data_IF_974122584889
#
_entry.id   IF_974122584889
#
_cell.length_a   1.000
_cell.length_b   1.000
_cell.length_c   1.000
_cell.angle_alpha   90.00
_cell.angle_beta   90.00
_cell.angle_gamma   90.00
#
_symmetry.space_group_name_H-M   'P 1'
#
loop_
_entity.id
_entity.type
_entity.pdbx_description
1 polymer ?
#
# COMPACT_ATOMS: atom_id res chain seq x y z
N UNK A 1 7.78 -21.19 -9.91
CA UNK A 1 7.43 -21.68 -9.08
C UNK A 1 6.75 -19.99 -9.29
N UNK A 2 5.60 -19.63 -8.75
CA UNK A 2 4.55 -18.68 -9.04
C UNK A 2 3.68 -18.20 -7.39
N UNK A 3 4.77 -17.28 -7.12
CA UNK A 3 3.90 -17.30 -5.74
C UNK A 3 3.15 -15.88 -6.23
N UNK A 4 2.09 -16.24 -5.52
CA UNK A 4 1.21 -14.92 -4.70
C UNK A 4 1.57 -14.10 -3.98
N UNK A 5 1.86 -12.68 -4.52
CA UNK A 5 1.80 -11.35 -3.03
C UNK A 5 0.73 -11.25 -2.71
N UNK A 6 0.64 -10.72 -1.46
CA UNK A 6 -0.24 -9.84 -1.27
C UNK A 6 0.53 -9.17 -0.07
N UNK A 7 2.04 -8.47 -0.06
CA UNK A 7 3.19 -8.42 0.48
C UNK A 7 3.61 -9.32 0.99
N UNK A 8 5.22 -10.15 0.67
CA UNK A 8 5.61 -11.40 0.92
C UNK A 8 6.95 -11.71 0.89
N UNK A 9 7.72 -12.20 2.11
CA UNK A 9 9.01 -13.00 2.55
C UNK A 9 9.11 -14.36 2.66
N UNK A 10 9.78 -14.74 2.23
CA UNK A 10 10.37 -15.81 2.51
C UNK A 10 11.57 -16.03 3.86
N UNK A 11 12.13 -17.33 4.37
CA UNK A 11 11.88 -17.47 6.00
C UNK A 11 13.24 -17.68 6.37
N UNK A 12 13.47 -16.84 7.42
CA UNK A 12 14.90 -17.06 8.35
C UNK A 12 15.61 -15.85 9.41
N UNK A 13 14.88 -15.88 10.16
CA UNK A 13 15.42 -14.92 11.75
C UNK A 13 14.17 -13.70 11.94
N UNK A 14 12.83 -14.10 12.74
CA UNK A 14 12.56 -13.33 13.78
C UNK A 14 13.52 -11.98 14.69
N UNK A 15 12.10 -11.37 15.19
CA UNK A 15 12.43 -10.32 16.14
C UNK A 15 12.45 -8.66 15.58
N UNK A 16 11.12 -8.32 15.86
CA UNK A 16 11.21 -7.01 16.76
C UNK A 16 9.96 -6.15 16.23
N UNK A 17 9.50 -5.38 17.19
CA UNK A 17 7.84 -4.38 17.41
C UNK A 17 8.29 -3.32 16.48
N UNK A 18 7.31 -2.71 16.42
CA UNK A 18 6.78 -1.25 16.07
C UNK A 18 5.95 -0.48 14.59
N UNK A 19 4.80 0.27 14.83
CA UNK A 19 3.45 0.71 13.97
C UNK A 19 3.35 1.06 12.58
N UNK A 20 2.40 0.66 12.01
CA UNK A 20 1.95 1.11 10.56
C UNK A 20 2.04 2.36 10.27
N UNK A 21 2.06 2.98 8.94
CA UNK A 21 1.53 3.54 7.56
C UNK A 21 0.49 3.36 6.90
N UNK A 22 -0.18 4.95 6.66
CA UNK A 22 -1.31 5.28 5.66
C UNK A 22 -1.19 6.27 4.66
N UNK A 23 -1.43 6.07 3.57
CA UNK A 23 -1.42 7.00 2.18
C UNK A 23 -2.61 8.19 2.93
N UNK A 24 -2.10 9.04 3.24
CA UNK A 24 -3.13 10.21 3.53
C UNK A 24 -2.92 11.00 1.95
N UNK A 25 -3.52 10.59 1.15
CA UNK A 25 -3.52 11.08 -0.35
C UNK A 25 -4.48 12.48 -0.26
N UNK A 26 -4.25 14.00 -0.15
CA UNK A 26 -4.58 15.30 -0.24
C UNK A 26 -5.23 15.58 -1.67
N UNK A 27 -6.65 16.18 -1.59
CA UNK A 27 -7.03 16.98 -2.71
C UNK A 27 -5.71 17.72 -3.43
N UNK A 28 -5.05 18.51 -2.63
CA UNK A 28 -3.80 19.38 -3.21
C UNK A 28 -2.46 18.41 -3.61
N UNK A 29 -1.75 18.81 -4.62
CA UNK A 29 -0.80 19.09 -4.85
C UNK A 29 -0.03 18.64 -3.94
N UNK A 30 0.56 17.17 -4.28
CA UNK A 30 2.02 16.37 -3.82
C UNK A 30 3.19 17.40 -3.33
N UNK A 31 3.36 18.22 -2.81
CA UNK A 31 4.40 19.18 -2.55
C UNK A 31 5.74 18.44 -1.85
N UNK A 32 6.37 17.77 -2.24
CA UNK A 32 8.08 17.49 -1.57
C UNK A 32 8.85 18.40 -1.02
N UNK A 33 9.64 18.76 0.44
CA UNK A 33 10.38 19.47 0.69
C UNK A 33 11.38 19.40 -0.04
N UNK A 34 12.08 18.08 0.09
CA UNK A 34 13.14 17.89 -0.53
C UNK A 34 13.47 17.80 -2.42
N UNK A 35 12.19 17.89 -3.05
CA UNK A 35 12.18 18.23 -4.60
C UNK A 35 12.38 19.63 -5.08
N UNK A 36 11.12 20.07 -4.14
CA UNK A 36 10.99 21.47 -4.62
C UNK A 36 11.50 22.63 -4.15
N UNK A 37 12.56 22.83 -4.01
CA UNK A 37 13.45 23.57 -3.50
C UNK A 37 13.78 24.64 -4.30
N UNK A 38 13.15 25.58 -4.56
CA UNK A 38 13.85 27.09 -5.30
C UNK A 38 14.53 27.98 -5.06
N UNK A 39 15.87 27.72 -5.66
CA UNK A 39 17.18 28.53 -5.20
C UNK A 39 16.54 29.48 -6.19
N UNK A 40 16.24 30.77 -5.30
CA UNK A 40 15.37 32.08 -5.30
C UNK A 40 16.82 33.58 -5.25
N UNK A 41 17.44 34.17 -6.46
CA UNK A 41 18.42 35.00 -5.97
C UNK A 41 17.81 36.22 -5.01
N UNK A 42 16.72 36.46 -5.47
CA UNK A 42 15.70 37.59 -4.52
C UNK A 42 14.39 37.25 -3.96
N UNK A 43 14.65 37.84 -3.19
CA UNK A 43 13.37 37.89 -2.28
C UNK A 43 11.45 38.01 -2.48
N UNK A 44 11.03 37.25 -3.49
CA UNK A 44 9.35 37.77 -3.88
C UNK A 44 8.34 37.94 -2.47
N UNK A 45 7.70 38.99 -2.84
CA UNK A 45 6.76 39.57 -2.25
C UNK A 45 5.90 38.22 -1.32
N UNK A 46 5.35 38.41 -0.54
CA UNK A 46 5.41 37.30 0.18
C UNK A 46 3.56 36.07 0.00
N UNK A 47 3.08 37.08 -1.00
CA UNK A 47 1.81 35.86 -1.42
C UNK A 47 2.85 34.33 -2.84
N UNK A 48 4.05 34.76 -2.79
CA UNK A 48 4.16 33.59 -3.39
C UNK A 48 5.11 32.34 -2.47
N UNK A 49 4.76 32.59 -0.92
CA UNK A 49 5.65 31.98 0.12
C UNK A 49 4.61 30.72 0.40
N UNK A 50 3.31 30.86 -0.01
CA UNK A 50 2.22 30.24 1.00
C UNK A 50 1.58 28.85 -0.11
N UNK A 51 1.93 27.46 0.10
CA UNK A 51 1.37 26.85 -0.19
C UNK A 51 0.49 26.66 1.03
N UNK A 52 -0.89 27.10 0.69
CA UNK A 52 -1.90 27.16 1.77
C UNK A 52 -2.08 25.30 1.68
N UNK A 53 -1.91 24.75 3.21
CA UNK A 53 -2.34 23.08 3.21
C UNK A 53 -3.70 23.51 4.08
N UNK A 54 -4.56 22.70 3.22
CA UNK A 54 -5.97 23.40 3.73
C UNK A 54 -5.78 22.19 5.20
N UNK A 55 -6.24 22.88 6.49
CA UNK A 55 -6.79 22.28 7.37
C UNK A 55 -7.53 20.81 7.42
N UNK A 56 -8.51 21.03 6.73
CA UNK A 56 -9.41 20.01 6.15
C UNK A 56 -9.25 19.46 4.70
N UNK A 57 -8.02 19.19 3.92
CA UNK A 57 -7.88 18.22 3.27
C UNK A 57 -8.96 17.20 2.82
N UNK A 58 -9.83 16.85 1.76
CA UNK A 58 -10.40 15.34 2.06
C UNK A 58 -9.48 14.08 1.65
N UNK A 59 -9.76 13.21 2.10
CA UNK A 59 -8.41 12.53 2.28
C UNK A 59 -9.62 11.16 1.54
N UNK A 60 -8.53 10.20 0.75
CA UNK A 60 -9.84 8.71 0.60
C UNK A 60 -8.92 8.05 1.12
N UNK A 61 -9.72 6.92 1.99
CA UNK A 61 -8.78 5.76 2.10
C UNK A 61 -8.72 4.57 1.30
N UNK A 62 -7.60 3.73 1.03
CA UNK A 62 -7.59 3.06 -0.38
C UNK A 62 -7.02 1.82 0.26
N UNK A 63 -7.47 0.48 -0.17
CA UNK A 63 -6.95 -0.87 -0.27
C UNK A 63 -6.38 -1.57 -1.59
N UNK A 64 -5.41 -1.99 -1.66
CA UNK A 64 -4.91 -2.36 -2.75
C UNK A 64 -4.32 -4.03 -2.57
N UNK A 65 -4.30 -4.96 -3.57
CA UNK A 65 -3.34 -6.21 -3.50
C UNK A 65 -2.41 -6.15 -4.85
N UNK A 66 -1.13 -6.76 -4.41
CA UNK A 66 -0.45 -7.24 -6.25
C UNK A 66 -0.18 -8.41 -5.63
N UNK A 67 0.20 -8.96 -6.98
CA UNK A 67 1.24 -10.23 -6.96
C UNK A 67 1.86 -10.36 -8.19
N UNK A 68 2.58 -11.50 -7.98
CA UNK A 68 3.19 -11.84 -9.19
C UNK A 68 2.10 -12.25 -10.12
N UNK A 69 2.18 -11.55 -11.33
CA UNK A 69 1.59 -12.49 -12.43
C UNK A 69 -0.08 -12.15 -12.30
N UNK A 70 -0.36 -10.89 -10.97
CA UNK A 70 -2.03 -10.21 -10.58
C UNK A 70 -2.21 -9.29 -10.54
N UNK A 71 -3.38 -8.48 -9.91
CA UNK A 71 -3.48 -7.27 -9.14
C UNK A 71 -4.89 -7.35 -8.78
N UNK A 72 -5.06 -6.83 -7.51
CA UNK A 72 -6.33 -7.40 -6.92
C UNK A 72 -7.02 -5.82 -7.62
N UNK A 73 -8.35 -5.94 -7.19
CA UNK A 73 -9.32 -4.81 -7.02
C UNK A 73 -8.81 -3.88 -6.40
N UNK A 74 -8.74 -2.74 -6.73
CA UNK A 74 -8.51 -1.72 -6.13
C UNK A 74 -9.49 -1.12 -5.03
N UNK A 75 -9.73 -0.76 -3.62
CA UNK A 75 -10.85 -0.65 -2.96
C UNK A 75 -10.93 0.29 -1.81
N UNK A 76 -12.12 1.22 -2.34
CA UNK A 76 -12.41 2.38 -1.37
C UNK A 76 -13.13 2.59 -0.15
N UNK A 77 -12.63 3.21 0.66
CA UNK A 77 -13.35 3.42 2.03
C UNK A 77 -13.98 4.31 1.90
N UNK A 78 -15.82 4.44 1.79
CA UNK A 78 -16.61 5.74 1.74
C UNK A 78 -16.17 6.63 2.61
N UNK A 79 -16.45 7.70 2.54
CA UNK A 79 -16.47 8.66 3.30
C UNK A 79 -17.48 8.43 4.86
N UNK A 80 -16.91 8.77 5.78
CA UNK A 80 -17.67 8.61 7.17
C UNK A 80 -17.56 6.99 7.49
N UNK A 81 -17.03 6.10 6.75
CA UNK A 81 -16.69 4.29 7.35
C UNK A 81 -15.50 4.32 8.19
N UNK A 82 -15.44 3.74 9.12
CA UNK A 82 -14.21 3.34 9.93
C UNK A 82 -13.70 1.92 9.16
N UNK A 83 -12.19 1.99 7.90
CA UNK A 83 -11.69 0.60 8.51
C UNK A 83 -11.35 -0.36 9.75
N UNK A 84 -12.32 -1.35 9.67
CA UNK A 84 -12.33 -2.06 10.82
C UNK A 84 -12.41 -3.66 10.88
N UNK A 85 -12.44 -4.31 11.97
CA UNK A 85 -12.22 -5.99 11.39
C UNK A 85 -13.80 -5.87 11.09
N UNK A 86 -14.40 -5.49 10.83
CA UNK A 86 -15.97 -6.37 10.20
C UNK A 86 -15.80 -5.88 8.81
N UNK A 87 -15.28 -4.09 8.57
CA UNK A 87 -15.48 -3.87 6.70
C UNK A 87 -13.78 -5.11 6.15
N UNK A 88 -13.04 -5.06 7.27
CA UNK A 88 -11.79 -5.88 6.72
C UNK A 88 -12.30 -7.15 6.20
N UNK A 89 -12.68 -7.94 6.75
CA UNK A 89 -12.94 -9.69 6.65
C UNK A 89 -14.22 -9.45 5.63
N UNK A 90 -15.80 -8.34 5.65
CA UNK A 90 -16.44 -8.31 4.73
C UNK A 90 -16.10 -7.80 3.30
N UNK A 91 -15.67 -6.56 3.17
CA UNK A 91 -15.52 -5.84 2.02
C UNK A 91 -14.01 -6.20 1.48
N UNK A 92 -12.90 -6.75 2.12
CA UNK A 92 -11.56 -7.14 2.06
C UNK A 92 -11.48 -8.65 1.48
N UNK A 93 -11.58 -9.18 2.49
CA UNK A 93 -11.27 -10.84 2.33
C UNK A 93 -12.64 -11.45 2.05
N UNK A 94 -13.69 -11.06 1.98
CA UNK A 94 -14.80 -12.01 1.56
C UNK A 94 -15.15 -11.94 0.38
N UNK A 95 -15.29 -10.30 0.08
CA UNK A 95 -15.54 -10.11 -1.50
C UNK A 95 -14.71 -10.24 -2.15
N UNK A 96 -13.22 -9.55 -1.91
CA UNK A 96 -12.32 -9.67 -3.13
C UNK A 96 -10.98 -10.34 -2.85
N UNK A 97 -10.30 -10.98 -1.88
CA UNK A 97 -9.88 -12.10 -1.84
C UNK A 97 -10.01 -13.72 -1.70
N UNK A 98 -11.22 -14.02 -1.32
CA UNK A 98 -11.93 -15.45 -1.40
C UNK A 98 -12.21 -15.12 -2.83
N UNK A 99 -12.97 -14.85 -3.50
CA UNK A 99 -13.12 -15.25 -5.02
C UNK A 99 -11.67 -14.91 -5.71
N UNK A 100 -10.90 -14.22 -5.59
CA UNK A 100 -9.47 -14.23 -6.59
C UNK A 100 -8.60 -15.32 -5.90
N UNK A 101 -8.82 -15.45 -4.92
CA UNK A 101 -8.19 -17.30 -4.45
C UNK A 101 -8.55 -18.32 -4.92
N UNK A 102 -9.97 -18.39 -4.79
CA UNK A 102 -10.52 -19.66 -5.44
C UNK A 102 -10.31 -19.31 -6.96
N UNK A 103 -10.33 -18.17 -7.90
CA UNK A 103 -9.71 -18.20 -9.66
C UNK A 103 -8.48 -19.20 -9.63
N UNK A 104 -7.41 -19.07 -8.95
CA UNK A 104 -6.03 -19.28 -9.39
C UNK A 104 -5.65 -21.02 -9.11
N UNK A 105 -5.49 -21.47 -10.00
CA UNK A 105 -5.10 -22.86 -10.06
C UNK A 105 -3.61 -23.31 -9.38
N UNK A 106 -3.02 -22.43 -9.28
CA UNK A 106 -1.75 -22.77 -8.58
C UNK A 106 -1.87 -22.65 -6.58
N UNK A 107 -1.81 -23.98 -5.69
CA UNK A 107 -2.01 -24.47 -4.97
C UNK A 107 -1.02 -23.69 -3.29
N UNK A 108 0.27 -22.99 -3.95
CA UNK A 108 0.97 -22.16 -2.93
C UNK A 108 1.19 -21.00 -3.35
N UNK A 109 0.61 -20.39 -2.31
CA UNK A 109 1.03 -18.83 -2.01
C UNK A 109 0.97 -18.52 -0.69
N UNK A 110 1.44 -17.62 -0.27
CA UNK A 110 1.30 -16.73 1.29
C UNK A 110 0.28 -15.66 1.34
N UNK A 111 -0.09 -15.47 2.22
CA UNK A 111 -1.02 -13.97 2.39
C UNK A 111 -0.12 -13.48 3.20
N UNK A 112 0.28 -12.27 3.45
CA UNK A 112 0.53 -11.28 4.16
C UNK A 112 0.27 -9.94 3.91
N UNK A 113 -0.03 -9.36 4.99
CA UNK A 113 -0.52 -7.90 5.55
C UNK A 113 0.65 -7.36 7.05
N UNK A 114 0.28 -6.40 6.86
CA UNK A 114 0.50 -5.39 8.54
C UNK A 114 0.18 -6.22 9.29
N UNK A 115 0.59 -5.37 10.47
CA UNK A 115 0.56 -5.39 11.99
C UNK A 115 -1.13 -5.00 12.76
N UNK A 116 -1.68 -4.28 11.23
CA UNK A 116 -3.17 -3.45 11.63
C UNK A 116 -4.24 -3.93 12.33
N UNK A 117 -4.97 -3.34 14.14
CA UNK A 117 -5.56 -4.10 14.24
C UNK A 117 -6.54 -4.77 13.38
N UNK A 118 -7.19 -4.64 12.59
CA UNK A 118 -8.37 -5.13 11.51
C UNK A 118 -7.87 -6.52 11.21
N UNK A 119 -6.35 -6.61 10.75
CA UNK A 119 -5.70 -7.05 10.27
C UNK A 119 -5.62 -8.42 11.45
N UNK A 120 -4.67 -7.91 12.72
CA UNK A 120 -4.55 -9.14 13.68
C UNK A 120 -5.48 -9.33 13.99
N UNK A 121 -7.20 -8.70 14.42
CA UNK A 121 -8.09 -9.53 14.61
C UNK A 121 -8.27 -11.01 14.83
N UNK A 122 -8.79 -11.49 15.83
CA UNK A 122 -8.67 -12.82 15.88
C UNK A 122 -9.92 -13.01 15.05
N UNK A 123 -11.09 -12.68 15.07
CA UNK A 123 -11.76 -13.49 13.68
C UNK A 123 -11.41 -12.89 12.71
N UNK A 124 -10.33 -12.43 12.50
CA UNK A 124 -9.59 -11.87 11.03
C UNK A 124 -9.43 -13.04 10.93
N UNK A 125 -7.97 -13.48 11.50
CA UNK A 125 -7.18 -14.31 11.57
C UNK A 125 -8.28 -15.63 11.82
N UNK A 126 -9.37 -16.28 12.19
CA UNK A 126 -9.75 -17.10 12.37
C UNK A 126 -10.17 -17.34 10.99
N UNK A 127 -10.86 -16.62 10.26
CA UNK A 127 -11.12 -16.72 9.02
C UNK A 127 -10.67 -16.88 8.12
N UNK A 128 -9.26 -16.39 8.02
CA UNK A 128 -8.04 -16.35 6.90
C UNK A 128 -7.19 -17.74 6.99
N UNK A 129 -7.19 -18.23 8.43
CA UNK A 129 -6.77 -20.08 8.58
C UNK A 129 -7.91 -20.96 7.89
N UNK A 130 -9.15 -20.65 7.87
CA UNK A 130 -10.36 -21.35 7.26
C UNK A 130 -10.33 -21.58 5.40
N UNK A 131 -10.07 -20.19 5.19
CA UNK A 131 -10.46 -19.58 3.81
C UNK A 131 -9.19 -19.84 2.74
N UNK A 132 -7.66 -19.59 3.22
CA UNK A 132 -6.78 -19.75 2.62
C UNK A 132 -5.68 -21.07 2.71
N UNK A 133 -6.76 -22.19 2.81
CA UNK A 133 -5.77 -23.30 3.40
C UNK A 133 -4.77 -23.88 2.72
N UNK A 134 -4.23 -23.70 1.41
CA UNK A 134 -3.32 -23.88 0.87
C UNK A 134 -1.98 -22.80 1.38
N UNK A 135 -2.00 -21.27 2.22
CA UNK A 135 -1.32 -20.62 2.10
C UNK A 135 -0.99 -20.24 3.66
N UNK A 136 0.18 -19.99 3.68
CA UNK A 136 0.97 -19.47 5.28
C UNK A 136 0.50 -18.02 5.19
N UNK A 137 0.47 -17.52 6.51
CA UNK A 137 -0.20 -16.15 6.37
C UNK A 137 0.76 -15.78 7.70
N UNK A 138 1.22 -14.65 6.61
CA UNK A 138 2.63 -14.23 7.49
C UNK A 138 1.93 -12.29 7.77
N UNK A 139 2.65 -12.02 9.16
CA UNK A 139 2.28 -10.19 9.32
C UNK A 139 3.66 -10.12 9.25
N UNK A 140 3.51 -8.90 8.92
CA UNK A 140 4.97 -8.13 8.27
C UNK A 140 5.57 -7.68 10.03
N UNK A 141 6.90 -7.67 9.97
CA UNK A 141 7.55 -7.02 11.30
C UNK A 141 6.99 -5.88 11.24
N UNK A 142 6.45 -5.12 12.40
CA UNK A 142 6.03 -4.12 12.24
C UNK A 142 6.88 -2.30 11.73
N UNK A 143 6.84 -1.75 10.77
CA UNK A 143 7.24 -0.34 10.66
C UNK A 143 8.13 -0.44 9.72
N UNK A 144 7.92 -1.87 8.99
CA UNK A 144 8.74 -2.16 7.58
C UNK A 144 8.34 -1.93 6.43
N UNK A 145 8.28 -0.05 6.11
CA UNK A 145 7.56 0.00 4.74
C UNK A 145 8.16 -0.63 3.65
N UNK A 146 9.55 -0.13 3.84
CA UNK A 146 10.85 -0.58 3.08
C UNK A 146 10.92 -1.86 2.56
N UNK A 147 10.15 -2.89 3.33
CA UNK A 147 9.43 -4.27 3.63
C UNK A 147 8.14 -4.55 3.01
N UNK A 148 7.46 -3.37 2.18
CA UNK A 148 6.22 -3.50 1.41
C UNK A 148 6.25 -3.10 0.04
N UNK A 149 5.80 -3.81 -1.12
CA UNK A 149 6.19 -3.59 -2.21
C UNK A 149 4.72 -2.33 -2.34
N UNK A 150 3.94 -2.48 -2.01
CA UNK A 150 2.87 -1.40 -2.00
C UNK A 150 3.49 0.18 -1.35
N UNK A 151 4.57 -0.16 -0.22
CA UNK A 151 4.68 1.15 0.81
C UNK A 151 6.01 1.65 -0.21
N UNK A 152 7.27 0.71 -0.57
CA UNK A 152 8.45 1.43 -1.23
C UNK A 152 8.27 1.91 -3.17
N UNK A 153 7.16 1.28 -3.44
CA UNK A 153 6.91 1.54 -4.51
C UNK A 153 5.28 2.16 -5.29
N UNK A 154 4.43 1.17 -5.13
CA UNK A 154 3.12 1.27 -5.84
C UNK A 154 2.31 2.48 -5.29
N UNK A 155 2.22 2.95 -4.24
CA UNK A 155 1.84 4.26 -3.40
C UNK A 155 2.56 5.47 -3.76
N UNK A 156 3.77 5.41 -4.22
CA UNK A 156 4.52 6.42 -4.76
C UNK A 156 4.68 6.86 -6.45
N UNK A 157 4.10 5.28 -7.32
CA UNK A 157 3.82 5.45 -8.73
C UNK A 157 1.84 6.13 -8.65
N UNK A 158 1.60 5.78 -7.51
CA UNK A 158 -0.22 6.13 -7.96
C UNK A 158 -0.21 7.51 -7.61
N UNK A 159 0.18 8.28 -6.21
CA UNK A 159 0.57 9.43 -5.92
C UNK A 159 0.71 10.33 -6.71
N UNK A 160 2.44 10.42 -7.55
CA UNK A 160 2.92 11.00 -8.73
C UNK A 160 1.84 10.96 -9.30
N UNK A 161 1.44 10.08 -10.13
CA UNK A 161 0.69 9.37 -11.77
C UNK A 161 -0.57 10.25 -11.69
N UNK A 162 -1.72 9.69 -10.05
CA UNK A 162 -2.99 10.34 -9.76
C UNK A 162 -2.94 11.84 -9.55
N UNK A 163 -1.92 12.39 -8.42
CA UNK A 163 -2.25 13.95 -7.97
C UNK A 163 -1.26 14.64 -7.98
N UNK A 164 -0.80 14.43 -10.01
CA UNK A 164 -0.37 15.17 -10.99
C UNK A 164 -0.85 16.56 -10.45
N UNK A 165 -2.03 16.50 -11.16
CA UNK A 165 -3.24 17.64 -11.06
C UNK A 165 -4.06 17.27 -9.85
N UNK A 166 -4.25 19.16 -9.69
CA UNK A 166 -5.56 19.06 -8.41
C UNK A 166 -6.90 18.67 -8.81
N UNK A 167 -7.55 17.89 -7.60
CA UNK A 167 -8.76 17.07 -8.01
C UNK A 167 -9.92 17.99 -7.23
N UNK A 168 -11.01 18.43 -7.94
CA UNK A 168 -12.56 19.23 -7.84
C UNK A 168 -12.90 18.42 -6.07
N UNK A 169 -13.01 17.44 -6.27
CA UNK A 169 -13.74 16.53 -5.17
C UNK A 169 -12.97 14.91 -5.13
N UNK A 170 -13.45 14.42 -3.97
CA UNK A 170 -12.60 13.10 -3.41
C UNK A 170 -13.19 11.78 -4.94
N UNK A 171 -14.74 12.28 -5.46
CA UNK A 171 -14.77 11.28 -6.97
C UNK A 171 -14.09 11.26 -7.78
N UNK A 172 -13.55 12.69 -8.19
CA UNK A 172 -12.40 12.85 -9.36
C UNK A 172 -11.22 12.27 -8.83
N UNK A 173 -10.55 12.47 -7.83
CA UNK A 173 -9.29 11.65 -6.93
C UNK A 173 -9.73 10.42 -7.04
N UNK A 174 -10.92 9.89 -6.51
CA UNK A 174 -11.21 8.18 -6.68
C UNK A 174 -10.95 7.61 -8.25
N UNK A 175 -11.58 8.02 -9.59
CA UNK A 175 -10.94 7.99 -10.55
C UNK A 175 -10.00 8.05 -11.23
N UNK A 176 -9.12 9.13 -10.81
CA UNK A 176 -7.60 9.00 -11.16
C UNK A 176 -7.18 7.82 -10.51
N UNK A 177 -7.13 7.29 -9.06
CA UNK A 177 -6.60 6.23 -8.86
C UNK A 177 -6.82 5.49 -9.53
N UNK A 178 -8.03 4.72 -9.87
CA UNK A 178 -8.47 3.97 -10.48
C UNK A 178 -8.12 3.63 -11.65
N UNK A 179 -7.56 4.80 -12.51
CA UNK A 179 -7.33 5.29 -14.05
C UNK A 179 -5.53 4.84 -13.89
N UNK A 180 -5.12 5.11 -13.08
CA UNK A 180 -3.97 5.23 -13.11
C UNK A 180 -3.42 3.71 -12.23
N UNK A 181 -4.38 2.96 -11.44
CA UNK A 181 -4.14 2.01 -11.17
C UNK A 181 -4.31 0.88 -12.20
N UNK A 182 -5.16 0.88 -13.07
CA UNK A 182 -5.32 -0.10 -14.11
C UNK A 182 -4.11 0.10 -15.23
N UNK A 183 -3.93 1.28 -15.44
CA UNK A 183 -2.50 1.36 -16.61
C UNK A 183 -1.22 1.10 -16.02
N UNK A 184 -1.18 0.74 -14.62
CA UNK A 184 -0.09 -0.36 -14.09
C UNK A 184 0.37 -1.35 -14.74
N UNK A 185 1.36 -1.63 -15.55
CA UNK A 185 1.64 -3.29 -16.49
C UNK A 185 2.45 -4.18 -15.38
N UNK A 186 1.48 -5.26 -15.70
CA UNK A 186 1.57 -6.34 -14.89
C UNK A 186 3.41 -6.68 -14.98
N UNK A 187 3.77 -6.86 -15.99
CA UNK A 187 5.74 -6.12 -15.59
C UNK A 187 6.27 -5.62 -15.22
N UNK A 188 5.56 -4.16 -14.57
CA UNK A 188 6.15 -3.28 -13.61
C UNK A 188 6.17 -3.80 -12.09
N UNK A 189 4.68 -4.59 -11.78
CA UNK A 189 4.46 -4.62 -10.50
C UNK A 189 5.36 -6.19 -10.33
N UNK A 190 5.70 -7.05 -10.98
CA UNK A 190 6.23 -8.07 -11.35
C UNK A 190 8.05 -7.38 -10.86
N UNK A 191 8.52 -6.64 -11.42
CA UNK A 191 9.89 -5.99 -11.10
C UNK A 191 9.98 -5.78 -9.90
N UNK A 192 8.68 -4.67 -9.10
CA UNK A 192 8.38 -4.21 -7.59
C UNK A 192 8.80 -5.78 -6.88
N UNK A 193 8.07 -6.49 -7.56
CA UNK A 193 7.81 -7.96 -6.37
C UNK A 193 9.39 -8.22 -5.94
N UNK A 194 10.20 -8.78 -7.53
CA UNK A 194 11.37 -9.45 -7.47
C UNK A 194 12.70 -8.83 -6.96
N UNK A 195 12.26 -7.20 -6.27
CA UNK A 195 13.08 -6.55 -5.78
C UNK A 195 13.30 -6.63 -4.66
N UNK A 196 12.14 -7.21 -3.87
CA UNK A 196 11.88 -7.78 -2.39
C UNK A 196 12.79 -8.77 -1.51
N UNK A 197 13.40 -9.62 -1.56
CA UNK A 197 14.89 -10.64 -1.67
C UNK A 197 15.88 -9.64 -1.66
N UNK A 198 15.97 -8.49 -2.32
CA UNK A 198 17.01 -7.30 -2.30
C UNK A 198 17.02 -6.38 -0.79
N UNK A 199 15.90 -6.10 -1.02
CA UNK A 199 15.31 -5.13 0.08
C UNK A 199 15.29 -6.18 1.53
N UNK A 200 15.52 -7.11 1.40
CA UNK A 200 15.83 -8.01 2.78
C UNK A 200 17.15 -8.23 2.86
N UNK A 201 17.93 -8.20 2.18
CA UNK A 201 19.62 -8.53 2.17
C UNK A 201 19.72 -7.19 2.89
N UNK A 202 19.39 -5.94 1.86
CA UNK A 202 19.67 -4.60 2.62
C UNK A 202 18.89 -4.21 4.39
N UNK A 203 18.26 -4.86 4.48
CA UNK A 203 17.24 -4.61 6.19
C UNK A 203 18.39 -5.41 7.00
N UNK A 204 18.50 -7.02 6.81
CA UNK A 204 19.88 -7.72 7.10
C UNK A 204 21.07 -7.15 7.17
N UNK A 205 21.68 -6.21 6.47
CA UNK A 205 23.12 -5.92 6.26
C UNK A 205 22.90 -4.45 7.58
N UNK A 206 21.85 -3.77 7.53
CA UNK A 206 21.49 -2.42 7.75
C UNK A 206 21.42 -3.17 9.63
N UNK A 207 21.14 -4.15 9.74
CA UNK A 207 20.77 -5.12 11.14
C UNK A 207 19.45 -4.20 11.41
N UNK A 208 18.34 -4.72 10.80
CA UNK A 208 16.92 -3.95 11.17
C UNK A 208 16.57 -2.53 11.09
N UNK A 209 17.91 -1.66 10.38
CA UNK A 209 17.75 -0.56 10.52
C UNK A 209 16.96 -0.06 8.95
N UNK A 210 16.55 1.01 9.00
CA UNK A 210 16.34 2.04 7.60
C UNK A 210 17.14 2.02 6.72
N UNK A 211 16.70 1.64 5.27
CA UNK A 211 17.57 1.21 4.18
C UNK A 211 17.23 2.07 2.46
N UNK A 212 18.24 2.29 1.86
CA UNK A 212 17.05 2.61 0.60
C UNK A 212 17.61 1.60 -0.45
#
# INVERSE_FOLDING_TARGET
MKTIWLDLIDSANAIAESPSTKLNSTVEQAYNKQNDRLWLNETPAAEKRTVGHSQHSKQVMVWAGICFGDKLPLVFVDPGLRFNQAFYRQRILREVVRPWTQHRRSRFWIFQQDGAPPHTARLTQAWLRRNTRDSSIKIMAPRSPDLNPLDYSVWSILEERACREPHQNIESLRQALQFEWNKIQQSTLELIVDDFPRRIEACIRAGGRHFE
#
